data_IF_768953437873
#
_entry.id   IF_768953437873
#
_cell.length_a   1.000
_cell.length_b   1.000
_cell.length_c   1.000
_cell.angle_alpha   90.00
_cell.angle_beta   90.00
_cell.angle_gamma   90.00
#
_symmetry.space_group_name_H-M   'P 1'
#
loop_
_entity.id
_entity.type
_entity.pdbx_description
1 polymer ?
2 non-polymer ?
3 non-polymer ?
4 non-polymer ?
5 non-polymer ?
6 water ?
#
# COMPACT_ATOMS: atom_id res chain seq x y z
N UNK A 1 -20.52 -9.62 8.93
CA UNK A 1 -21.45 -8.72 8.26
C UNK A 1 -20.77 -7.41 7.87
N UNK A 2 -20.76 -6.42 8.75
CA UNK A 2 -20.19 -5.13 8.35
C UNK A 2 -18.68 -5.12 8.59
N UNK A 3 -18.01 -4.13 8.00
CA UNK A 3 -16.54 -4.16 7.91
C UNK A 3 -15.87 -4.19 9.28
N UNK A 4 -16.38 -3.40 10.23
CA UNK A 4 -15.75 -3.34 11.54
C UNK A 4 -15.86 -4.67 12.27
N UNK A 5 -16.91 -5.45 12.00
CA UNK A 5 -17.03 -6.78 12.59
C UNK A 5 -16.08 -7.76 11.94
N UNK A 6 -15.98 -7.69 10.61
CA UNK A 6 -15.07 -8.55 9.86
C UNK A 6 -13.62 -8.36 10.30
N UNK A 7 -13.24 -7.12 10.65
CA UNK A 7 -11.88 -6.90 11.14
C UNK A 7 -11.58 -7.64 12.44
N UNK A 8 -12.60 -7.87 13.25
CA UNK A 8 -12.39 -8.53 14.52
C UNK A 8 -12.51 -10.04 14.39
N UNK A 9 -13.49 -10.51 13.62
CA UNK A 9 -13.78 -11.93 13.59
C UNK A 9 -13.37 -12.61 12.29
N UNK A 10 -12.86 -11.86 11.32
CA UNK A 10 -12.38 -12.47 10.09
C UNK A 10 -10.96 -13.02 10.23
N UNK A 11 -10.71 -14.10 9.49
CA UNK A 11 -9.44 -14.80 9.59
C UNK A 11 -9.42 -15.67 10.84
N UNK A 12 -8.35 -16.46 10.97
CA UNK A 12 -8.18 -17.32 12.13
C UNK A 12 -7.10 -16.72 13.04
N UNK A 13 -7.53 -16.11 14.15
CA UNK A 13 -6.61 -15.40 15.02
C UNK A 13 -6.79 -15.80 16.48
N UNK A 14 -7.19 -17.04 16.73
CA UNK A 14 -7.18 -17.61 18.07
C UNK A 14 -6.41 -18.93 18.01
N UNK A 15 -6.18 -19.51 19.18
CA UNK A 15 -5.48 -20.79 19.29
C UNK A 15 -6.52 -21.88 19.48
N UNK A 16 -6.66 -22.76 18.48
CA UNK A 16 -7.58 -23.88 18.65
C UNK A 16 -7.20 -24.77 19.83
N UNK A 17 -5.91 -24.85 20.15
CA UNK A 17 -5.45 -25.79 21.17
C UNK A 17 -5.84 -25.32 22.58
N UNK A 18 -5.30 -24.18 23.02
CA UNK A 18 -5.59 -23.68 24.36
C UNK A 18 -6.84 -22.81 24.44
N UNK A 19 -7.31 -22.28 23.31
CA UNK A 19 -8.35 -21.28 23.33
C UNK A 19 -7.86 -19.86 23.49
N UNK A 20 -6.55 -19.64 23.55
CA UNK A 20 -6.03 -18.28 23.65
C UNK A 20 -6.70 -17.38 22.62
N UNK A 21 -7.17 -16.20 23.06
CA UNK A 21 -7.96 -15.34 22.18
C UNK A 21 -7.09 -14.52 21.25
N UNK A 22 -5.76 -14.66 21.33
CA UNK A 22 -4.82 -14.06 20.40
C UNK A 22 -3.94 -15.15 19.81
N UNK A 23 -3.37 -14.88 18.64
CA UNK A 23 -2.54 -15.87 17.96
C UNK A 23 -1.24 -16.08 18.71
N UNK A 24 -0.90 -17.29 19.12
CA UNK A 24 0.40 -17.52 19.77
C UNK A 24 1.53 -17.16 18.83
N UNK A 25 2.64 -16.71 19.41
CA UNK A 25 3.83 -16.34 18.66
C UNK A 25 4.74 -17.56 18.61
N UNK A 26 4.82 -18.19 17.44
CA UNK A 26 5.63 -19.39 17.26
C UNK A 26 7.05 -18.99 16.88
N UNK A 27 7.81 -18.62 17.90
CA UNK A 27 9.22 -18.29 17.73
C UNK A 27 9.97 -19.61 17.68
N UNK A 28 9.98 -20.22 16.49
CA UNK A 28 10.43 -21.59 16.29
C UNK A 28 10.83 -21.73 14.83
N UNK A 29 11.77 -22.65 14.56
CA UNK A 29 12.20 -22.88 13.18
C UNK A 29 11.76 -24.23 12.63
N UNK A 30 11.47 -25.22 13.49
CA UNK A 30 11.21 -26.56 13.00
C UNK A 30 10.25 -27.26 13.97
N UNK A 31 9.78 -28.44 13.55
CA UNK A 31 8.62 -29.08 14.16
C UNK A 31 8.84 -30.58 14.25
N UNK A 32 8.46 -31.15 15.39
CA UNK A 32 8.52 -32.60 15.59
C UNK A 32 7.64 -33.31 14.58
N UNK A 33 8.15 -34.43 14.07
CA UNK A 33 7.37 -35.35 13.25
C UNK A 33 7.21 -36.66 14.02
N UNK A 34 5.97 -37.13 14.13
CA UNK A 34 5.73 -38.37 14.88
C UNK A 34 6.14 -39.59 14.07
N UNK A 35 6.01 -39.51 12.75
CA UNK A 35 6.54 -40.47 11.81
C UNK A 35 7.10 -39.69 10.64
N UNK A 36 8.06 -40.28 9.94
CA UNK A 36 8.67 -39.57 8.81
C UNK A 36 7.57 -39.21 7.81
N UNK A 37 7.41 -37.91 7.58
CA UNK A 37 6.43 -37.40 6.64
C UNK A 37 5.10 -37.02 7.25
N UNK A 38 4.82 -37.44 8.47
CA UNK A 38 3.56 -37.13 9.14
C UNK A 38 3.74 -35.85 9.94
N UNK A 39 3.09 -34.78 9.49
CA UNK A 39 3.10 -33.50 10.19
C UNK A 39 1.85 -33.39 11.06
N UNK A 40 2.05 -33.04 12.34
CA UNK A 40 0.92 -32.98 13.27
C UNK A 40 -0.17 -32.03 12.79
N UNK A 41 0.22 -30.84 12.35
CA UNK A 41 -0.73 -29.81 11.95
C UNK A 41 -0.32 -29.15 10.64
N UNK A 42 0.49 -29.83 9.84
CA UNK A 42 0.91 -29.31 8.56
C UNK A 42 2.17 -28.48 8.57
N UNK A 43 2.84 -28.35 9.71
CA UNK A 43 4.06 -27.56 9.81
C UNK A 43 5.28 -28.47 9.85
N UNK A 44 6.33 -28.06 9.13
CA UNK A 44 7.57 -28.82 9.10
C UNK A 44 8.82 -27.96 9.14
N UNK A 45 8.78 -26.70 8.69
CA UNK A 45 9.94 -25.81 8.70
C UNK A 45 9.44 -24.38 8.51
N UNK A 46 9.87 -23.47 9.39
CA UNK A 46 9.20 -22.17 9.46
C UNK A 46 9.36 -21.33 8.20
N UNK A 47 10.43 -21.51 7.41
CA UNK A 47 10.51 -20.78 6.15
C UNK A 47 9.32 -21.16 5.26
N UNK A 48 8.99 -22.45 5.23
CA UNK A 48 7.90 -22.92 4.39
C UNK A 48 6.55 -22.48 4.93
N UNK A 49 6.33 -22.61 6.24
CA UNK A 49 5.11 -22.14 6.88
C UNK A 49 5.37 -22.07 8.37
N UNK A 50 4.79 -21.05 9.00
CA UNK A 50 4.86 -20.81 10.45
C UNK A 50 3.45 -20.43 10.91
N UNK A 51 2.96 -20.97 12.03
CA UNK A 51 1.54 -20.77 12.36
C UNK A 51 1.17 -19.31 12.62
N UNK A 52 2.07 -18.50 13.19
CA UNK A 52 1.74 -17.09 13.38
C UNK A 52 1.64 -16.36 12.04
N UNK A 53 2.58 -16.69 11.14
CA UNK A 53 2.51 -16.14 9.79
C UNK A 53 1.25 -16.60 9.08
N UNK A 54 0.88 -17.88 9.26
CA UNK A 54 -0.37 -18.38 8.67
C UNK A 54 -1.56 -17.57 9.16
N UNK A 55 -1.56 -17.17 10.43
CA UNK A 55 -2.64 -16.35 10.94
C UNK A 55 -2.72 -15.02 10.19
N UNK A 56 -1.59 -14.31 10.06
CA UNK A 56 -1.72 -13.02 9.37
C UNK A 56 -2.08 -13.20 7.89
N UNK A 57 -1.63 -14.29 7.28
CA UNK A 57 -2.00 -14.58 5.89
C UNK A 57 -3.50 -14.84 5.76
N UNK A 58 -4.09 -15.56 6.73
CA UNK A 58 -5.53 -15.77 6.71
C UNK A 58 -6.27 -14.46 6.85
N UNK A 59 -5.73 -13.54 7.68
CA UNK A 59 -6.38 -12.25 7.84
C UNK A 59 -6.40 -11.48 6.53
N UNK A 60 -5.24 -11.36 5.87
CA UNK A 60 -5.23 -10.52 4.66
C UNK A 60 -6.06 -11.19 3.55
N UNK A 61 -6.05 -12.52 3.47
CA UNK A 61 -6.92 -13.18 2.49
C UNK A 61 -8.39 -12.88 2.77
N UNK A 62 -8.79 -12.93 4.04
CA UNK A 62 -10.18 -12.64 4.37
C UNK A 62 -10.55 -11.19 4.05
N UNK A 63 -9.68 -10.24 4.42
CA UNK A 63 -10.03 -8.83 4.27
C UNK A 63 -10.08 -8.40 2.82
N UNK A 64 -9.35 -9.07 1.94
CA UNK A 64 -9.37 -8.75 0.52
C UNK A 64 -10.29 -9.67 -0.27
N UNK A 65 -11.08 -10.50 0.41
CA UNK A 65 -11.98 -11.46 -0.24
C UNK A 65 -11.23 -12.34 -1.23
N UNK A 66 -10.02 -12.75 -0.82
CA UNK A 66 -9.25 -13.72 -1.56
C UNK A 66 -9.27 -15.09 -0.88
N UNK A 67 -8.49 -16.00 -1.44
CA UNK A 67 -8.38 -17.35 -0.92
C UNK A 67 -7.03 -17.65 -0.27
N UNK A 68 -5.98 -16.97 -0.71
CA UNK A 68 -4.62 -17.26 -0.29
C UNK A 68 -3.93 -15.96 0.10
N UNK A 69 -3.26 -15.97 1.25
CA UNK A 69 -2.45 -14.85 1.68
C UNK A 69 -0.99 -15.22 1.86
N UNK A 70 -0.11 -14.22 1.75
CA UNK A 70 1.32 -14.41 1.84
C UNK A 70 1.92 -13.22 2.58
N UNK A 71 2.78 -13.49 3.56
CA UNK A 71 3.41 -12.45 4.35
C UNK A 71 4.91 -12.42 4.09
N UNK A 72 5.42 -11.26 3.71
CA UNK A 72 6.81 -11.06 3.33
C UNK A 72 7.49 -10.08 4.30
N UNK A 73 8.83 -10.11 4.28
CA UNK A 73 9.63 -9.32 5.19
C UNK A 73 9.52 -7.81 4.96
N UNK A 74 8.88 -7.37 3.88
CA UNK A 74 8.71 -5.96 3.58
C UNK A 74 7.75 -5.85 2.39
N UNK A 75 7.18 -4.66 2.21
CA UNK A 75 6.43 -4.39 0.99
C UNK A 75 7.22 -4.64 -0.28
N UNK A 76 8.48 -4.20 -0.33
CA UNK A 76 9.21 -4.41 -1.58
C UNK A 76 9.59 -5.87 -1.76
N UNK A 77 9.66 -6.66 -0.68
CA UNK A 77 9.85 -8.10 -0.85
C UNK A 77 8.60 -8.75 -1.45
N UNK A 78 7.41 -8.26 -1.07
CA UNK A 78 6.18 -8.75 -1.69
C UNK A 78 6.16 -8.40 -3.17
N UNK A 79 6.50 -7.15 -3.48
CA UNK A 79 6.56 -6.73 -4.89
C UNK A 79 7.56 -7.57 -5.66
N UNK A 80 8.75 -7.82 -5.09
CA UNK A 80 9.76 -8.59 -5.79
C UNK A 80 9.30 -10.03 -6.02
N UNK A 81 8.62 -10.63 -5.04
CA UNK A 81 8.10 -11.98 -5.25
C UNK A 81 7.10 -12.00 -6.40
N UNK A 82 6.24 -10.98 -6.47
CA UNK A 82 5.25 -10.92 -7.55
C UNK A 82 5.93 -10.74 -8.91
N UNK A 83 6.96 -9.87 -8.98
CA UNK A 83 7.67 -9.68 -10.24
C UNK A 83 8.34 -10.97 -10.67
N UNK A 84 8.81 -11.78 -9.72
CA UNK A 84 9.46 -13.04 -10.02
C UNK A 84 8.52 -14.09 -10.61
N UNK A 85 7.22 -13.82 -10.68
CA UNK A 85 6.32 -14.67 -11.46
C UNK A 85 6.70 -14.66 -12.94
N UNK A 86 7.43 -13.65 -13.40
CA UNK A 86 7.77 -13.48 -14.80
C UNK A 86 9.17 -14.04 -15.09
N UNK A 87 9.46 -14.20 -16.39
CA UNK A 87 10.74 -14.66 -16.91
C UNK A 87 11.46 -13.55 -17.66
N UNK A 88 12.77 -13.72 -17.81
CA UNK A 88 13.54 -12.93 -18.76
C UNK A 88 12.79 -12.82 -20.08
N UNK A 89 12.71 -11.60 -20.62
CA UNK A 89 12.00 -11.35 -21.86
C UNK A 89 10.55 -10.92 -21.71
N UNK A 90 9.96 -11.13 -20.53
CA UNK A 90 8.60 -10.68 -20.27
C UNK A 90 8.58 -9.17 -19.99
N UNK A 91 7.43 -8.56 -20.24
CA UNK A 91 7.27 -7.12 -20.13
C UNK A 91 6.16 -6.79 -19.12
N UNK A 92 6.36 -5.70 -18.37
CA UNK A 92 5.40 -5.21 -17.38
C UNK A 92 5.02 -3.78 -17.73
N UNK A 93 3.73 -3.46 -17.62
CA UNK A 93 3.22 -2.09 -17.68
C UNK A 93 2.90 -1.64 -16.26
N UNK A 94 3.37 -0.44 -15.89
CA UNK A 94 3.09 0.13 -14.57
C UNK A 94 2.63 1.56 -14.72
N UNK A 95 1.99 2.10 -13.69
CA UNK A 95 1.64 3.52 -13.76
C UNK A 95 2.90 4.37 -13.72
N UNK A 96 2.80 5.59 -14.27
CA UNK A 96 3.98 6.39 -14.52
C UNK A 96 4.67 6.81 -13.24
N UNK A 97 3.91 7.03 -12.18
CA UNK A 97 4.43 7.62 -10.95
C UNK A 97 4.48 6.59 -9.81
N UNK A 98 4.84 5.35 -10.14
CA UNK A 98 4.88 4.28 -9.13
C UNK A 98 5.87 4.63 -8.00
N UNK A 99 5.62 4.03 -6.83
CA UNK A 99 6.46 4.22 -5.66
C UNK A 99 7.94 4.09 -6.01
N UNK A 100 8.75 4.98 -5.44
CA UNK A 100 10.17 5.02 -5.78
C UNK A 100 10.89 3.71 -5.56
N UNK A 101 10.56 2.99 -4.48
CA UNK A 101 11.16 1.69 -4.28
C UNK A 101 10.79 0.70 -5.36
N UNK A 102 9.54 0.75 -5.82
CA UNK A 102 9.13 -0.12 -6.93
C UNK A 102 9.89 0.25 -8.20
N UNK A 103 9.97 1.55 -8.48
CA UNK A 103 10.72 2.00 -9.65
C UNK A 103 12.17 1.52 -9.59
N UNK A 104 12.81 1.67 -8.42
CA UNK A 104 14.21 1.28 -8.29
C UNK A 104 14.38 -0.23 -8.43
N UNK A 105 13.53 -1.01 -7.77
CA UNK A 105 13.62 -2.47 -7.91
C UNK A 105 13.49 -2.87 -9.37
N UNK A 106 12.51 -2.32 -10.07
CA UNK A 106 12.29 -2.73 -11.46
C UNK A 106 13.43 -2.29 -12.37
N UNK A 107 13.88 -1.03 -12.25
CA UNK A 107 14.83 -0.49 -13.23
C UNK A 107 16.29 -0.74 -12.89
N UNK A 108 16.62 -1.06 -11.64
CA UNK A 108 18.00 -1.31 -11.28
C UNK A 108 18.28 -2.76 -10.88
N UNK A 109 17.26 -3.55 -10.54
CA UNK A 109 17.44 -4.97 -10.26
C UNK A 109 16.84 -5.83 -11.38
N UNK A 110 15.53 -5.76 -11.57
CA UNK A 110 14.90 -6.75 -12.43
C UNK A 110 15.18 -6.54 -13.91
N UNK A 111 15.54 -5.32 -14.34
CA UNK A 111 15.95 -5.19 -15.73
C UNK A 111 17.27 -5.90 -15.99
N UNK A 112 18.10 -6.06 -14.97
CA UNK A 112 19.32 -6.84 -15.13
C UNK A 112 19.02 -8.31 -15.37
N UNK A 113 17.80 -8.76 -15.04
CA UNK A 113 17.37 -10.12 -15.29
C UNK A 113 16.50 -10.24 -16.54
N UNK A 114 16.52 -9.22 -17.40
CA UNK A 114 15.80 -9.30 -18.65
C UNK A 114 14.32 -9.01 -18.58
N UNK A 115 13.80 -8.57 -17.44
CA UNK A 115 12.43 -8.08 -17.37
C UNK A 115 12.39 -6.69 -18.00
N UNK A 116 11.43 -6.47 -18.88
CA UNK A 116 11.25 -5.18 -19.53
C UNK A 116 10.09 -4.45 -18.90
N UNK A 117 10.21 -3.13 -18.74
CA UNK A 117 9.19 -2.35 -18.08
C UNK A 117 8.91 -1.07 -18.86
N UNK A 118 7.65 -0.64 -18.79
CA UNK A 118 7.24 0.66 -19.29
C UNK A 118 6.32 1.31 -18.26
N UNK A 119 6.57 2.59 -17.99
CA UNK A 119 5.81 3.37 -17.03
C UNK A 119 4.93 4.33 -17.83
N UNK A 120 3.62 4.10 -17.81
CA UNK A 120 2.71 4.86 -18.66
C UNK A 120 1.63 5.51 -17.80
N UNK A 121 0.97 6.51 -18.37
CA UNK A 121 -0.07 7.25 -17.65
C UNK A 121 -1.36 6.45 -17.66
N UNK A 122 -1.60 5.69 -16.59
CA UNK A 122 -2.75 4.80 -16.55
C UNK A 122 -4.05 5.51 -16.17
N UNK A 123 -4.02 6.82 -15.91
CA UNK A 123 -5.27 7.53 -15.64
C UNK A 123 -6.21 7.50 -16.84
N UNK A 124 -5.70 7.30 -18.04
CA UNK A 124 -6.51 6.96 -19.20
C UNK A 124 -6.19 5.51 -19.54
N UNK A 125 -7.17 4.61 -19.36
CA UNK A 125 -6.84 3.19 -19.49
C UNK A 125 -6.49 2.81 -20.93
N UNK A 126 -6.87 3.60 -21.92
CA UNK A 126 -6.45 3.28 -23.29
C UNK A 126 -4.94 3.45 -23.46
N UNK A 127 -4.28 4.19 -22.56
CA UNK A 127 -2.83 4.22 -22.56
C UNK A 127 -2.26 2.83 -22.30
N UNK A 128 -2.90 2.07 -21.41
CA UNK A 128 -2.48 0.69 -21.17
C UNK A 128 -2.60 -0.13 -22.45
N UNK A 129 -3.74 0.00 -23.14
CA UNK A 129 -3.96 -0.78 -24.35
C UNK A 129 -2.88 -0.48 -25.39
N UNK A 130 -2.55 0.80 -25.57
CA UNK A 130 -1.48 1.12 -26.53
C UNK A 130 -0.15 0.52 -26.11
N UNK A 131 0.16 0.52 -24.80
CA UNK A 131 1.46 0.06 -24.35
C UNK A 131 1.64 -1.45 -24.38
N UNK A 132 0.57 -2.22 -24.60
CA UNK A 132 0.70 -3.67 -24.57
C UNK A 132 1.55 -4.13 -25.75
N UNK A 133 2.59 -4.90 -25.45
CA UNK A 133 3.47 -5.52 -26.44
C UNK A 133 3.17 -7.00 -26.54
N UNK A 134 3.68 -7.67 -27.58
CA UNK A 134 3.50 -9.13 -27.64
C UNK A 134 4.12 -9.85 -26.44
N UNK A 135 5.11 -9.25 -25.79
CA UNK A 135 5.77 -9.84 -24.64
C UNK A 135 5.20 -9.40 -23.30
N UNK A 136 4.21 -8.49 -23.28
CA UNK A 136 3.67 -8.05 -21.99
C UNK A 136 2.97 -9.21 -21.28
N UNK A 137 3.31 -9.40 -20.00
CA UNK A 137 2.71 -10.44 -19.19
C UNK A 137 2.05 -9.94 -17.92
N UNK A 138 2.25 -8.66 -17.54
CA UNK A 138 1.78 -8.18 -16.26
C UNK A 138 1.42 -6.70 -16.36
N UNK A 139 0.35 -6.33 -15.65
CA UNK A 139 -0.07 -4.95 -15.46
C UNK A 139 -0.07 -4.69 -13.97
N UNK A 140 0.68 -3.69 -13.52
CA UNK A 140 0.90 -3.40 -12.10
C UNK A 140 0.52 -1.96 -11.86
N UNK A 141 -0.51 -1.71 -11.04
CA UNK A 141 -0.98 -0.35 -10.82
C UNK A 141 -1.12 -0.05 -9.33
N UNK A 142 -0.75 1.17 -8.94
CA UNK A 142 -1.12 1.74 -7.65
C UNK A 142 -2.26 2.72 -7.87
N UNK A 143 -3.24 2.71 -6.95
CA UNK A 143 -4.18 3.81 -6.98
C UNK A 143 -4.76 4.03 -5.59
N UNK A 144 -4.75 5.27 -5.09
CA UNK A 144 -4.09 6.43 -5.69
C UNK A 144 -2.57 6.39 -5.51
N UNK A 145 -1.85 7.09 -6.37
CA UNK A 145 -0.39 7.08 -6.39
C UNK A 145 0.20 8.12 -5.44
N UNK A 146 1.53 8.08 -5.32
CA UNK A 146 2.28 8.99 -4.46
C UNK A 146 3.22 9.88 -5.28
N UNK A 147 3.35 11.17 -4.95
CA UNK A 147 2.64 11.94 -3.92
C UNK A 147 1.49 12.77 -4.45
N UNK A 148 1.13 12.63 -5.73
CA UNK A 148 0.07 13.47 -6.30
C UNK A 148 -1.28 12.76 -6.36
N UNK A 149 -1.40 11.54 -5.84
CA UNK A 149 -2.69 10.87 -5.64
C UNK A 149 -3.45 10.67 -6.96
N UNK A 150 -2.74 10.27 -8.01
CA UNK A 150 -3.42 9.96 -9.27
C UNK A 150 -4.21 8.66 -9.14
N UNK A 151 -5.41 8.65 -9.73
CA UNK A 151 -6.36 7.55 -9.63
C UNK A 151 -6.40 6.80 -10.96
N UNK A 152 -6.37 5.47 -10.88
CA UNK A 152 -6.50 4.59 -12.04
C UNK A 152 -7.73 3.70 -11.88
N UNK A 153 -8.44 3.48 -12.98
CA UNK A 153 -9.66 2.67 -12.98
C UNK A 153 -9.31 1.19 -12.84
N UNK A 154 -9.61 0.62 -11.67
CA UNK A 154 -9.23 -0.76 -11.38
C UNK A 154 -10.02 -1.74 -12.23
N UNK A 155 -11.35 -1.56 -12.30
CA UNK A 155 -12.19 -2.53 -13.01
C UNK A 155 -11.82 -2.59 -14.48
N UNK A 156 -11.62 -1.42 -15.11
CA UNK A 156 -11.22 -1.41 -16.51
C UNK A 156 -9.84 -2.01 -16.70
N UNK A 157 -8.92 -1.77 -15.75
CA UNK A 157 -7.59 -2.37 -15.84
C UNK A 157 -7.67 -3.88 -15.79
N UNK A 158 -8.50 -4.41 -14.89
CA UNK A 158 -8.72 -5.85 -14.80
C UNK A 158 -9.29 -6.40 -16.10
N UNK A 159 -10.25 -5.71 -16.69
CA UNK A 159 -10.83 -6.17 -17.96
C UNK A 159 -9.79 -6.21 -19.06
N UNK A 160 -8.96 -5.17 -19.16
CA UNK A 160 -7.88 -5.14 -20.15
C UNK A 160 -6.93 -6.31 -19.94
N UNK A 161 -6.50 -6.51 -18.68
CA UNK A 161 -5.59 -7.61 -18.37
C UNK A 161 -6.19 -8.96 -18.76
N UNK A 162 -7.48 -9.16 -18.47
CA UNK A 162 -8.13 -10.43 -18.79
C UNK A 162 -8.18 -10.64 -20.30
N UNK A 163 -8.55 -9.59 -21.03
CA UNK A 163 -8.65 -9.71 -22.49
C UNK A 163 -7.29 -10.02 -23.12
N UNK A 164 -6.21 -9.46 -22.57
CA UNK A 164 -4.90 -9.61 -23.18
C UNK A 164 -4.04 -10.66 -22.50
N UNK A 165 -4.60 -11.43 -21.57
CA UNK A 165 -3.86 -12.50 -20.92
C UNK A 165 -2.74 -12.01 -20.01
N UNK A 166 -2.97 -10.92 -19.28
CA UNK A 166 -1.97 -10.38 -18.37
C UNK A 166 -2.35 -10.73 -16.95
N UNK A 167 -1.33 -10.93 -16.11
CA UNK A 167 -1.51 -10.95 -14.67
C UNK A 167 -1.70 -9.51 -14.20
N UNK A 168 -2.82 -9.23 -13.54
CA UNK A 168 -3.09 -7.89 -13.03
C UNK A 168 -2.78 -7.84 -11.53
N UNK A 169 -2.10 -6.77 -11.12
CA UNK A 169 -1.63 -6.57 -9.76
C UNK A 169 -2.01 -5.15 -9.35
N UNK A 170 -2.58 -5.01 -8.15
CA UNK A 170 -2.82 -3.69 -7.57
C UNK A 170 -2.06 -3.58 -6.26
N UNK A 171 -1.27 -2.52 -6.15
CA UNK A 171 -0.68 -2.12 -4.87
C UNK A 171 -1.73 -1.28 -4.16
N UNK A 172 -2.37 -1.88 -3.15
CA UNK A 172 -3.52 -1.29 -2.47
C UNK A 172 -3.13 -0.67 -1.13
N UNK A 173 -1.85 -0.30 -0.96
CA UNK A 173 -1.35 0.20 0.31
C UNK A 173 -2.12 1.43 0.79
N UNK A 174 -2.26 2.42 -0.09
CA UNK A 174 -2.79 3.72 0.34
C UNK A 174 -4.26 3.63 0.76
N UNK A 175 -5.05 2.75 0.14
CA UNK A 175 -6.47 2.68 0.44
C UNK A 175 -6.80 1.69 1.56
N UNK A 176 -6.00 0.61 1.69
CA UNK A 176 -6.18 -0.53 2.60
C UNK A 176 -7.40 -1.38 2.20
N UNK A 177 -7.50 -2.62 2.70
CA UNK A 177 -8.71 -3.41 2.42
C UNK A 177 -9.97 -2.84 3.02
N UNK A 178 -9.86 -1.84 3.91
CA UNK A 178 -11.06 -1.29 4.52
C UNK A 178 -11.88 -0.48 3.53
N UNK A 179 -11.25 0.06 2.47
CA UNK A 179 -11.95 0.97 1.57
C UNK A 179 -11.94 0.51 0.11
N UNK A 180 -11.04 -0.36 -0.29
CA UNK A 180 -10.86 -0.71 -1.70
C UNK A 180 -10.46 -2.17 -1.76
N UNK A 181 -11.16 -2.97 -2.58
CA UNK A 181 -10.94 -4.41 -2.65
C UNK A 181 -10.71 -4.81 -4.11
N UNK A 182 -9.49 -4.70 -4.60
CA UNK A 182 -9.22 -4.96 -6.04
C UNK A 182 -9.60 -6.36 -6.51
N UNK A 183 -9.48 -7.38 -5.67
CA UNK A 183 -9.84 -8.73 -6.11
C UNK A 183 -11.32 -8.81 -6.48
N UNK A 184 -12.16 -8.03 -5.80
CA UNK A 184 -13.58 -7.99 -6.12
C UNK A 184 -13.86 -7.37 -7.47
N UNK A 185 -12.92 -6.57 -7.98
CA UNK A 185 -13.07 -5.91 -9.26
C UNK A 185 -12.36 -6.65 -10.39
N UNK A 186 -11.93 -7.89 -10.14
CA UNK A 186 -11.37 -8.72 -11.18
C UNK A 186 -9.85 -8.79 -11.22
N UNK A 187 -9.17 -8.14 -10.29
CA UNK A 187 -7.71 -8.12 -10.28
C UNK A 187 -7.20 -9.48 -9.80
N UNK A 188 -6.08 -9.93 -10.37
CA UNK A 188 -5.53 -11.24 -10.01
C UNK A 188 -4.86 -11.23 -8.64
N UNK A 189 -4.03 -10.22 -8.37
CA UNK A 189 -3.20 -10.17 -7.17
C UNK A 189 -3.29 -8.79 -6.54
N UNK A 190 -3.51 -8.73 -5.22
CA UNK A 190 -3.45 -7.46 -4.50
C UNK A 190 -2.33 -7.53 -3.49
N UNK A 191 -1.59 -6.43 -3.32
CA UNK A 191 -0.51 -6.44 -2.36
C UNK A 191 -0.48 -5.14 -1.57
N UNK A 192 0.21 -5.19 -0.43
CA UNK A 192 0.30 -4.07 0.49
C UNK A 192 1.70 -3.97 1.07
N UNK A 193 2.15 -2.75 1.31
CA UNK A 193 3.17 -2.54 2.33
C UNK A 193 2.41 -2.47 3.65
N UNK A 194 2.44 -3.56 4.41
CA UNK A 194 1.78 -3.58 5.70
C UNK A 194 2.52 -2.71 6.72
N UNK A 195 3.70 -2.23 6.36
CA UNK A 195 4.46 -1.26 7.13
C UNK A 195 3.66 0.01 7.40
N UNK A 196 2.72 0.30 6.50
CA UNK A 196 1.95 1.54 6.55
C UNK A 196 0.67 1.29 7.38
N UNK A 197 -0.52 1.48 6.80
CA UNK A 197 -1.77 1.47 7.57
C UNK A 197 -2.12 0.18 8.28
N UNK A 198 -1.82 -0.97 7.67
CA UNK A 198 -2.27 -2.25 8.22
C UNK A 198 -1.65 -2.49 9.60
N UNK A 199 -0.32 -2.49 9.69
CA UNK A 199 0.30 -2.53 11.01
C UNK A 199 -0.12 -1.32 11.84
N UNK A 200 -0.04 -0.14 11.24
CA UNK A 200 -0.68 1.05 11.78
C UNK A 200 0.05 1.75 12.90
N UNK A 201 1.15 1.18 13.41
CA UNK A 201 1.79 1.72 14.61
C UNK A 201 3.27 1.98 14.39
N UNK A 202 3.71 2.06 13.13
CA UNK A 202 5.10 2.39 12.80
C UNK A 202 6.10 1.48 13.51
N UNK A 203 5.75 0.19 13.62
CA UNK A 203 6.64 -0.69 14.37
C UNK A 203 6.84 -2.06 13.73
N UNK A 204 6.44 -2.22 12.45
CA UNK A 204 6.64 -3.45 11.69
C UNK A 204 6.96 -3.04 10.27
N UNK A 205 7.99 -3.64 9.68
CA UNK A 205 8.22 -3.59 8.24
C UNK A 205 7.76 -4.92 7.68
N UNK A 206 6.84 -4.89 6.71
CA UNK A 206 6.20 -6.12 6.25
C UNK A 206 5.44 -5.88 4.97
N UNK A 207 5.31 -6.93 4.16
CA UNK A 207 4.45 -6.90 2.99
C UNK A 207 3.41 -8.02 3.07
N UNK A 208 2.26 -7.78 2.44
CA UNK A 208 1.20 -8.79 2.40
C UNK A 208 0.67 -8.89 0.98
N UNK A 209 0.34 -10.11 0.55
CA UNK A 209 -0.18 -10.39 -0.79
C UNK A 209 -1.39 -11.29 -0.65
N UNK A 210 -2.41 -11.04 -1.48
CA UNK A 210 -3.58 -11.92 -1.49
C UNK A 210 -4.02 -12.18 -2.93
N UNK A 211 -4.56 -13.38 -3.13
CA UNK A 211 -5.10 -13.76 -4.43
C UNK A 211 -6.20 -14.80 -4.24
N UNK A 212 -7.06 -14.91 -5.25
CA UNK A 212 -8.04 -15.99 -5.33
C UNK A 212 -7.63 -17.08 -6.31
N UNK A 213 -6.53 -16.87 -7.04
CA UNK A 213 -6.10 -17.76 -8.12
C UNK A 213 -5.23 -18.86 -7.52
N UNK A 214 -5.71 -20.11 -7.57
CA UNK A 214 -4.96 -21.23 -7.01
C UNK A 214 -3.60 -21.40 -7.67
N UNK A 215 -3.52 -21.19 -8.99
CA UNK A 215 -2.26 -21.41 -9.68
C UNK A 215 -1.26 -20.31 -9.38
N UNK A 216 -1.72 -19.06 -9.34
CA UNK A 216 -0.83 -17.97 -8.94
C UNK A 216 -0.39 -18.15 -7.50
N UNK A 217 -1.29 -18.62 -6.64
CA UNK A 217 -0.92 -18.88 -5.24
C UNK A 217 0.16 -19.95 -5.15
N UNK A 218 0.02 -21.02 -5.92
CA UNK A 218 1.06 -22.05 -5.91
C UNK A 218 2.40 -21.49 -6.35
N UNK A 219 2.40 -20.66 -7.41
CA UNK A 219 3.64 -20.07 -7.88
C UNK A 219 4.25 -19.12 -6.83
N UNK A 220 3.41 -18.32 -6.18
CA UNK A 220 3.91 -17.41 -5.15
C UNK A 220 4.46 -18.16 -3.95
N UNK A 221 3.78 -19.24 -3.55
CA UNK A 221 4.29 -20.04 -2.44
C UNK A 221 5.66 -20.62 -2.78
N UNK A 222 5.84 -21.09 -4.01
CA UNK A 222 7.14 -21.60 -4.41
C UNK A 222 8.20 -20.51 -4.40
N UNK A 223 7.88 -19.32 -4.90
CA UNK A 223 8.85 -18.22 -4.88
C UNK A 223 9.23 -17.86 -3.44
N UNK A 224 8.22 -17.74 -2.57
CA UNK A 224 8.49 -17.39 -1.17
C UNK A 224 9.37 -18.44 -0.51
N UNK A 225 9.06 -19.72 -0.72
CA UNK A 225 9.88 -20.77 -0.10
C UNK A 225 11.28 -20.80 -0.69
N UNK A 226 11.44 -20.43 -1.95
CA UNK A 226 12.75 -20.58 -2.59
C UNK A 226 13.66 -19.37 -2.41
N UNK A 227 13.10 -18.14 -2.38
CA UNK A 227 13.91 -16.95 -2.17
C UNK A 227 13.78 -16.39 -0.75
N UNK A 228 12.79 -16.83 0.02
CA UNK A 228 12.85 -16.72 1.48
C UNK A 228 12.66 -15.35 2.09
N UNK A 229 11.98 -14.43 1.41
CA UNK A 229 11.68 -13.13 1.99
C UNK A 229 10.47 -13.17 2.90
N UNK A 230 10.48 -14.05 3.91
CA UNK A 230 9.31 -14.31 4.75
C UNK A 230 9.27 -13.35 5.93
N UNK A 231 8.05 -13.03 6.36
CA UNK A 231 7.85 -12.30 7.60
C UNK A 231 8.03 -13.21 8.80
N UNK A 232 8.74 -12.73 9.82
CA UNK A 232 8.93 -13.49 11.05
C UNK A 232 7.70 -13.49 11.92
N UNK A 233 7.73 -14.34 12.96
CA UNK A 233 6.51 -14.53 13.78
C UNK A 233 6.16 -13.34 14.67
N UNK A 234 7.14 -12.66 15.27
CA UNK A 234 6.81 -11.49 16.09
C UNK A 234 6.17 -10.39 15.24
N UNK A 235 6.74 -10.15 14.05
CA UNK A 235 6.17 -9.12 13.19
C UNK A 235 4.79 -9.54 12.68
N UNK A 236 4.62 -10.83 12.37
CA UNK A 236 3.29 -11.32 11.99
C UNK A 236 2.28 -11.07 13.11
N UNK A 237 2.68 -11.34 14.35
CA UNK A 237 1.77 -11.11 15.47
C UNK A 237 1.39 -9.63 15.57
N UNK A 238 2.40 -8.75 15.52
CA UNK A 238 2.12 -7.32 15.63
C UNK A 238 1.24 -6.82 14.48
N UNK A 239 1.35 -7.43 13.29
CA UNK A 239 0.46 -7.07 12.20
C UNK A 239 -0.98 -7.49 12.50
N UNK A 240 -1.18 -8.74 12.93
CA UNK A 240 -2.52 -9.18 13.32
C UNK A 240 -3.11 -8.23 14.36
N UNK A 241 -2.30 -7.87 15.36
CA UNK A 241 -2.77 -6.97 16.41
C UNK A 241 -3.13 -5.60 15.85
N UNK A 242 -2.27 -5.04 14.99
CA UNK A 242 -2.55 -3.71 14.45
C UNK A 242 -3.78 -3.68 13.58
N UNK A 243 -4.03 -4.75 12.83
CA UNK A 243 -5.15 -4.75 11.89
C UNK A 243 -6.49 -4.67 12.64
N UNK A 244 -6.55 -5.13 13.90
CA UNK A 244 -7.80 -5.07 14.66
C UNK A 244 -8.40 -3.67 14.66
N UNK A 245 -7.55 -2.63 14.78
CA UNK A 245 -8.05 -1.27 14.87
C UNK A 245 -8.05 -0.54 13.53
N UNK A 246 -7.80 -1.25 12.42
CA UNK A 246 -7.72 -0.60 11.11
C UNK A 246 -8.97 0.22 10.80
N UNK A 247 -10.16 -0.34 11.08
CA UNK A 247 -11.37 0.38 10.73
C UNK A 247 -11.52 1.66 11.53
N UNK A 248 -11.32 1.58 12.84
CA UNK A 248 -11.41 2.79 13.67
C UNK A 248 -10.38 3.82 13.26
N UNK A 249 -9.15 3.37 12.99
CA UNK A 249 -8.08 4.30 12.63
C UNK A 249 -8.37 4.98 11.29
N UNK A 250 -8.76 4.20 10.29
CA UNK A 250 -9.05 4.77 8.97
C UNK A 250 -10.23 5.73 9.04
N UNK A 251 -11.26 5.42 9.85
CA UNK A 251 -12.41 6.32 9.92
C UNK A 251 -12.04 7.64 10.57
N UNK A 252 -11.26 7.60 11.65
CA UNK A 252 -10.78 8.84 12.25
C UNK A 252 -9.94 9.64 11.24
N UNK A 253 -9.01 8.96 10.57
CA UNK A 253 -8.17 9.60 9.57
C UNK A 253 -9.02 10.29 8.52
N UNK A 254 -10.09 9.63 8.06
CA UNK A 254 -10.94 10.20 7.01
C UNK A 254 -11.69 11.43 7.50
N UNK A 255 -12.21 11.41 8.74
CA UNK A 255 -12.85 12.62 9.26
C UNK A 255 -11.86 13.80 9.25
N UNK A 256 -10.62 13.54 9.67
CA UNK A 256 -9.63 14.60 9.67
C UNK A 256 -9.27 15.04 8.25
N UNK A 257 -9.15 14.08 7.33
CA UNK A 257 -8.79 14.41 5.94
C UNK A 257 -9.79 15.42 5.38
N UNK A 258 -11.08 15.16 5.59
CA UNK A 258 -12.11 16.03 5.03
C UNK A 258 -11.98 17.45 5.60
N UNK A 259 -11.82 17.56 6.93
CA UNK A 259 -11.73 18.91 7.49
C UNK A 259 -10.42 19.61 7.11
N UNK A 260 -9.32 18.85 7.02
CA UNK A 260 -8.03 19.44 6.67
C UNK A 260 -8.06 19.97 5.24
N UNK A 261 -8.66 19.21 4.32
CA UNK A 261 -8.76 19.65 2.93
C UNK A 261 -9.56 20.93 2.83
N UNK A 262 -10.69 21.01 3.56
CA UNK A 262 -11.44 22.27 3.57
C UNK A 262 -10.55 23.44 3.97
N UNK A 263 -9.79 23.26 5.05
CA UNK A 263 -8.90 24.32 5.53
C UNK A 263 -7.87 24.68 4.46
N UNK A 264 -7.24 23.67 3.86
CA UNK A 264 -6.17 23.93 2.88
C UNK A 264 -6.71 24.68 1.68
N UNK A 265 -7.90 24.29 1.20
CA UNK A 265 -8.50 24.96 0.05
C UNK A 265 -8.81 26.41 0.37
N UNK A 266 -9.21 26.70 1.61
CA UNK A 266 -9.51 28.09 1.96
C UNK A 266 -8.25 28.94 2.23
N UNK A 267 -7.10 28.33 2.49
CA UNK A 267 -5.99 29.10 3.01
C UNK A 267 -5.22 29.82 1.90
N UNK A 268 -4.91 31.11 2.09
CA UNK A 268 -4.22 31.86 1.01
C UNK A 268 -2.76 31.47 0.81
N UNK A 269 -2.13 30.80 1.76
CA UNK A 269 -0.75 30.37 1.60
C UNK A 269 -0.63 29.03 0.91
N UNK A 270 -1.76 28.41 0.52
CA UNK A 270 -1.77 27.10 -0.12
C UNK A 270 -2.30 27.26 -1.53
N UNK A 271 -1.61 26.65 -2.49
CA UNK A 271 -2.09 26.67 -3.88
C UNK A 271 -2.83 25.37 -4.21
N UNK A 272 -2.27 24.52 -5.07
CA UNK A 272 -2.97 23.31 -5.48
C UNK A 272 -2.98 22.28 -4.35
N UNK A 273 -4.10 21.58 -4.22
CA UNK A 273 -4.26 20.48 -3.26
C UNK A 273 -4.55 19.20 -4.04
N UNK A 274 -3.90 18.11 -3.66
CA UNK A 274 -4.00 16.83 -4.37
C UNK A 274 -4.61 15.80 -3.44
N UNK A 275 -5.82 15.35 -3.76
CA UNK A 275 -6.49 14.28 -3.02
C UNK A 275 -7.72 13.82 -3.79
N UNK A 276 -7.99 12.51 -3.84
CA UNK A 276 -9.09 12.02 -4.70
C UNK A 276 -10.47 12.45 -4.24
N UNK A 277 -10.62 12.93 -3.00
CA UNK A 277 -11.91 13.40 -2.54
C UNK A 277 -12.32 14.73 -3.14
N UNK A 278 -11.38 15.46 -3.74
CA UNK A 278 -11.71 16.76 -4.32
C UNK A 278 -12.42 16.53 -5.65
N UNK A 279 -13.57 17.19 -5.82
CA UNK A 279 -14.47 16.85 -6.93
C UNK A 279 -13.87 17.17 -8.29
N UNK A 280 -12.94 18.11 -8.37
CA UNK A 280 -12.27 18.45 -9.63
C UNK A 280 -11.02 17.61 -9.86
N UNK A 281 -10.69 16.70 -8.95
CA UNK A 281 -9.55 15.81 -9.13
C UNK A 281 -9.84 14.84 -10.27
N UNK A 282 -8.84 14.64 -11.14
CA UNK A 282 -8.98 13.69 -12.23
C UNK A 282 -9.39 12.32 -11.70
N UNK A 283 -10.41 11.73 -12.32
CA UNK A 283 -10.90 10.40 -11.98
C UNK A 283 -11.48 10.34 -10.56
N UNK A 284 -11.97 11.47 -10.07
CA UNK A 284 -12.69 11.47 -8.80
C UNK A 284 -13.87 10.50 -8.84
N UNK A 285 -14.63 10.53 -9.95
CA UNK A 285 -15.77 9.63 -10.10
C UNK A 285 -15.33 8.18 -10.09
N UNK A 286 -14.23 7.87 -10.78
CA UNK A 286 -13.70 6.51 -10.80
C UNK A 286 -13.34 6.05 -9.39
N UNK A 287 -12.65 6.91 -8.64
CA UNK A 287 -12.29 6.55 -7.29
C UNK A 287 -13.52 6.25 -6.45
N UNK A 288 -14.52 7.14 -6.50
CA UNK A 288 -15.71 6.93 -5.68
C UNK A 288 -16.45 5.66 -6.11
N UNK A 289 -16.32 5.28 -7.37
CA UNK A 289 -16.96 4.04 -7.81
C UNK A 289 -16.19 2.79 -7.40
N UNK A 290 -14.91 2.90 -7.07
CA UNK A 290 -14.17 1.69 -6.70
C UNK A 290 -13.71 1.67 -5.25
N UNK A 291 -14.07 2.68 -4.46
CA UNK A 291 -13.67 2.75 -3.05
C UNK A 291 -14.77 3.46 -2.28
N UNK A 292 -14.93 3.10 -1.00
CA UNK A 292 -15.95 3.77 -0.19
C UNK A 292 -15.30 4.59 0.93
N UNK A 293 -14.08 5.06 0.69
CA UNK A 293 -13.44 5.99 1.58
C UNK A 293 -12.17 6.50 0.93
N UNK A 294 -11.28 7.05 1.78
CA UNK A 294 -10.14 7.79 1.25
C UNK A 294 -8.85 7.42 1.97
N UNK A 295 -7.74 7.60 1.24
CA UNK A 295 -6.44 7.53 1.88
C UNK A 295 -6.22 8.76 2.74
N UNK A 296 -5.30 8.63 3.70
CA UNK A 296 -4.94 9.73 4.56
C UNK A 296 -3.78 10.56 4.07
N UNK A 297 -3.23 10.21 2.91
CA UNK A 297 -2.13 10.96 2.31
C UNK A 297 -2.71 12.12 1.51
N UNK A 298 -2.24 13.34 1.80
CA UNK A 298 -2.62 14.55 1.08
C UNK A 298 -1.35 15.29 0.68
N UNK A 299 -1.30 15.84 -0.53
CA UNK A 299 -0.22 16.74 -0.91
C UNK A 299 -0.79 18.12 -1.25
N UNK A 300 0.02 19.14 -0.99
CA UNK A 300 -0.44 20.51 -1.29
C UNK A 300 0.77 21.39 -1.48
N UNK A 301 0.59 22.46 -2.27
CA UNK A 301 1.68 23.37 -2.61
C UNK A 301 1.70 24.57 -1.66
N UNK A 302 2.85 24.81 -1.04
CA UNK A 302 3.13 26.15 -0.53
C UNK A 302 4.18 26.77 -1.46
N UNK A 303 4.65 27.97 -1.11
CA UNK A 303 5.32 28.83 -2.09
C UNK A 303 6.67 28.28 -2.53
N UNK A 304 7.48 27.81 -1.58
CA UNK A 304 8.87 27.50 -1.88
C UNK A 304 9.43 26.61 -0.77
N UNK A 305 10.73 26.30 -0.88
CA UNK A 305 11.40 25.44 0.09
C UNK A 305 11.35 26.05 1.49
N UNK A 306 11.65 27.34 1.59
CA UNK A 306 11.72 27.99 2.90
C UNK A 306 10.35 27.94 3.59
N UNK A 307 9.28 28.13 2.81
CA UNK A 307 7.93 28.04 3.36
C UNK A 307 7.61 26.63 3.84
N UNK A 308 8.04 25.62 3.08
CA UNK A 308 7.81 24.23 3.51
C UNK A 308 8.52 23.93 4.82
N UNK A 309 9.80 24.34 4.92
CA UNK A 309 10.55 24.10 6.15
C UNK A 309 9.93 24.85 7.32
N UNK A 310 9.50 26.09 7.10
CA UNK A 310 8.87 26.86 8.17
C UNK A 310 7.56 26.20 8.62
N UNK A 311 6.78 25.71 7.67
CA UNK A 311 5.56 24.97 7.99
C UNK A 311 5.86 23.80 8.91
N UNK A 312 6.89 23.01 8.56
CA UNK A 312 7.24 21.85 9.38
C UNK A 312 7.64 22.29 10.79
N UNK A 313 8.43 23.37 10.89
CA UNK A 313 8.89 23.79 12.21
C UNK A 313 7.79 24.41 13.06
N UNK A 314 6.76 24.98 12.43
CA UNK A 314 5.73 25.70 13.17
C UNK A 314 4.62 24.79 13.68
N UNK A 315 4.47 23.59 13.14
CA UNK A 315 3.43 22.68 13.60
C UNK A 315 3.83 22.05 14.94
N UNK A 316 2.83 21.76 15.76
CA UNK A 316 3.06 21.01 17.00
C UNK A 316 2.76 19.54 16.87
N UNK A 317 1.84 19.15 15.97
CA UNK A 317 1.32 17.79 15.94
C UNK A 317 1.64 17.06 14.65
N UNK A 318 2.46 17.63 13.78
CA UNK A 318 2.91 16.96 12.56
C UNK A 318 4.39 16.64 12.71
N UNK A 319 4.73 15.37 12.49
CA UNK A 319 6.05 14.85 12.80
C UNK A 319 6.84 14.61 11.52
N UNK A 320 8.06 15.13 11.47
CA UNK A 320 8.92 14.97 10.30
C UNK A 320 9.58 13.59 10.36
N UNK A 321 9.20 12.72 9.44
CA UNK A 321 9.73 11.36 9.39
C UNK A 321 9.29 10.74 8.08
N UNK A 322 10.00 9.69 7.67
CA UNK A 322 9.61 8.92 6.46
C UNK A 322 8.41 8.00 6.77
N UNK A 323 7.87 7.39 5.72
CA UNK A 323 6.76 6.41 5.91
C UNK A 323 5.41 7.15 5.99
N UNK A 324 4.31 6.39 6.04
CA UNK A 324 2.92 6.90 6.24
C UNK A 324 2.12 5.89 7.07
N UNK A 325 0.85 6.18 7.35
CA UNK A 325 0.04 5.18 8.03
C UNK A 325 0.37 4.98 9.49
N UNK A 326 1.00 5.96 10.14
CA UNK A 326 1.27 5.93 11.57
C UNK A 326 0.02 6.33 12.36
N UNK A 327 0.08 6.16 13.68
CA UNK A 327 -0.94 6.83 14.49
C UNK A 327 -0.64 8.31 14.58
N UNK A 328 0.62 8.71 14.41
CA UNK A 328 1.01 10.12 14.35
C UNK A 328 0.79 10.67 12.95
N UNK A 329 0.42 11.94 12.88
CA UNK A 329 0.42 12.64 11.60
C UNK A 329 1.85 12.94 11.20
N UNK A 330 2.22 12.59 9.97
CA UNK A 330 3.59 12.73 9.48
C UNK A 330 3.61 13.78 8.38
N UNK A 331 4.73 14.47 8.26
CA UNK A 331 4.88 15.52 7.26
C UNK A 331 6.24 15.35 6.60
N UNK A 332 6.30 15.68 5.31
CA UNK A 332 7.51 15.50 4.51
C UNK A 332 7.47 16.46 3.32
N UNK A 333 8.62 16.59 2.67
CA UNK A 333 8.79 17.41 1.47
C UNK A 333 9.38 16.53 0.39
N UNK A 334 8.58 15.99 -0.53
CA UNK A 334 9.10 15.04 -1.53
C UNK A 334 10.34 15.52 -2.28
N UNK A 335 10.39 16.81 -2.66
CA UNK A 335 11.51 17.28 -3.46
C UNK A 335 12.83 17.16 -2.72
N UNK A 336 12.79 17.22 -1.39
CA UNK A 336 14.00 17.11 -0.59
C UNK A 336 14.26 15.70 -0.06
N UNK A 337 13.24 14.86 0.03
CA UNK A 337 13.37 13.61 0.77
C UNK A 337 13.26 12.37 -0.10
N UNK A 338 12.25 12.30 -0.96
CA UNK A 338 12.04 11.12 -1.79
C UNK A 338 12.44 11.33 -3.23
N UNK A 339 12.33 12.55 -3.76
CA UNK A 339 12.60 12.83 -5.16
C UNK A 339 13.86 13.68 -5.36
N UNK A 340 14.77 13.67 -4.38
CA UNK A 340 15.86 14.65 -4.38
C UNK A 340 16.88 14.39 -5.48
N UNK A 341 17.05 13.14 -5.92
CA UNK A 341 18.07 12.86 -6.93
C UNK A 341 17.63 13.23 -8.33
N UNK A 342 16.35 13.54 -8.53
CA UNK A 342 15.83 13.94 -9.82
C UNK A 342 16.17 15.40 -10.07
N UNK A 343 16.64 15.75 -11.28
CA UNK A 343 16.97 17.14 -11.58
C UNK A 343 15.81 18.07 -11.27
N UNK A 344 16.15 19.26 -10.76
CA UNK A 344 15.15 20.21 -10.29
C UNK A 344 14.14 20.59 -11.37
N UNK A 345 14.63 20.81 -12.60
CA UNK A 345 13.72 21.18 -13.68
C UNK A 345 12.75 20.05 -14.01
N UNK A 346 13.22 18.80 -13.93
CA UNK A 346 12.34 17.67 -14.19
C UNK A 346 11.34 17.50 -13.04
N UNK A 347 11.79 17.69 -11.80
CA UNK A 347 10.87 17.72 -10.67
C UNK A 347 9.75 18.72 -10.91
N UNK A 348 10.12 19.95 -11.27
CA UNK A 348 9.13 20.98 -11.53
C UNK A 348 8.17 20.57 -12.64
N UNK A 349 8.71 20.02 -13.74
CA UNK A 349 7.85 19.57 -14.81
C UNK A 349 6.85 18.53 -14.33
N UNK A 350 7.25 17.67 -13.39
CA UNK A 350 6.37 16.62 -12.91
C UNK A 350 5.43 17.10 -11.81
N UNK A 351 5.49 18.37 -11.42
CA UNK A 351 4.65 18.87 -10.35
C UNK A 351 5.22 18.67 -8.97
N UNK A 352 6.42 18.12 -8.84
CA UNK A 352 7.07 17.96 -7.55
C UNK A 352 7.84 19.24 -7.25
N UNK A 353 7.10 20.31 -6.94
CA UNK A 353 7.70 21.60 -6.72
C UNK A 353 8.46 21.64 -5.39
N UNK A 354 9.34 22.63 -5.28
CA UNK A 354 10.08 22.83 -4.02
C UNK A 354 9.14 23.00 -2.84
N UNK A 355 7.98 23.61 -3.05
CA UNK A 355 7.02 23.84 -1.99
C UNK A 355 5.97 22.77 -1.83
N UNK A 356 6.07 21.65 -2.55
CA UNK A 356 5.09 20.58 -2.38
C UNK A 356 5.32 19.86 -1.05
N UNK A 357 4.29 19.84 -0.21
CA UNK A 357 4.32 19.21 1.09
C UNK A 357 3.40 18.00 1.04
N UNK A 358 3.84 16.89 1.63
CA UNK A 358 2.98 15.73 1.80
C UNK A 358 2.73 15.52 3.28
N UNK A 359 1.48 15.33 3.64
CA UNK A 359 1.12 14.94 5.00
C UNK A 359 0.45 13.57 4.93
N UNK A 360 0.71 12.76 5.95
CA UNK A 360 -0.01 11.51 6.17
C UNK A 360 -0.79 11.73 7.46
N UNK A 361 -2.10 11.85 7.34
CA UNK A 361 -2.95 12.19 8.48
C UNK A 361 -3.02 10.99 9.43
N UNK A 362 -2.75 11.26 10.72
CA UNK A 362 -2.85 10.29 11.80
C UNK A 362 -4.19 10.35 12.51
N UNK A 363 -4.21 9.87 13.76
CA UNK A 363 -5.46 9.69 14.50
C UNK A 363 -5.59 10.68 15.65
N UNK A 364 -4.86 11.79 15.61
CA UNK A 364 -5.05 12.85 16.60
C UNK A 364 -6.43 13.49 16.43
N UNK A 365 -6.82 14.30 17.41
CA UNK A 365 -8.11 14.98 17.32
C UNK A 365 -8.19 15.84 16.07
N UNK A 366 -9.32 15.77 15.38
CA UNK A 366 -9.49 16.46 14.10
C UNK A 366 -9.32 17.97 14.25
N UNK A 367 -9.97 18.56 15.25
CA UNK A 367 -9.86 19.99 15.46
C UNK A 367 -8.42 20.40 15.72
N UNK A 368 -7.68 19.60 16.49
CA UNK A 368 -6.28 19.91 16.75
C UNK A 368 -5.46 19.90 15.47
N UNK A 369 -5.65 18.88 14.64
CA UNK A 369 -4.85 18.78 13.41
C UNK A 369 -5.16 19.94 12.45
N UNK A 370 -6.45 20.28 12.31
CA UNK A 370 -6.83 21.41 11.48
C UNK A 370 -6.23 22.70 12.03
N UNK A 371 -6.46 22.98 13.31
CA UNK A 371 -6.02 24.25 13.90
C UNK A 371 -4.49 24.36 13.86
N UNK A 372 -3.79 23.27 14.14
CA UNK A 372 -2.33 23.29 14.15
C UNK A 372 -1.79 23.59 12.76
N UNK A 373 -2.28 22.88 11.75
CA UNK A 373 -1.79 23.14 10.40
C UNK A 373 -2.15 24.55 9.95
N UNK A 374 -3.35 25.02 10.31
CA UNK A 374 -3.77 26.35 9.91
C UNK A 374 -2.90 27.44 10.56
N UNK A 375 -2.68 27.35 11.88
CA UNK A 375 -1.83 28.35 12.52
C UNK A 375 -0.41 28.30 11.99
N UNK A 376 0.09 27.11 11.63
CA UNK A 376 1.43 27.05 11.04
C UNK A 376 1.45 27.72 9.67
N UNK A 377 0.41 27.50 8.86
CA UNK A 377 0.33 28.17 7.56
C UNK A 377 0.18 29.68 7.72
N UNK A 378 -0.46 30.13 8.80
CA UNK A 378 -0.59 31.56 9.05
C UNK A 378 0.75 32.24 9.29
N UNK A 379 1.79 31.50 9.70
CA UNK A 379 3.10 32.12 9.86
C UNK A 379 3.81 32.36 8.54
N UNK A 380 3.27 31.85 7.44
CA UNK A 380 3.87 32.11 6.14
C UNK A 380 3.41 33.47 5.64
X LIG B 1 10.33 7.76 -9.53
X LIG B 1 11.02 8.14 -8.24
X LIG B 1 10.37 8.94 -6.03
X LIG B 1 10.48 8.19 -4.72
X LIG B 1 11.91 7.59 -11.53
X LIG B 1 12.35 8.42 -12.55
X LIG B 1 11.77 10.94 -13.05
X LIG B 1 11.02 12.01 -12.56
X LIG B 1 10.23 11.84 -11.43
X LIG B 1 10.19 10.65 -10.78
X LIG B 1 10.94 9.59 -11.25
X LIG B 1 11.73 9.71 -12.38
X LIG B 1 11.04 8.31 -10.74
X LIG B 1 10.27 8.01 -7.15
X LIG B 1 12.18 8.53 -8.22
X LIG B 1 9.45 7.91 -4.08
X LIG B 1 11.63 7.87 -4.33
X LIG B 1 9.20 13.26 -10.74
X LIG C 1 -18.64 -10.32 4.53
X LIG C 1 -18.11 -9.60 3.32
X LIG C 1 -18.36 -7.19 3.08
X LIG C 1 -18.52 -6.23 4.24
X LIG C 1 -16.94 -12.16 4.13
X LIG C 1 -16.15 -12.98 4.91
X LIG C 1 -15.89 -13.15 7.51
X LIG C 1 -16.35 -12.61 8.71
X LIG C 1 -17.30 -11.60 8.69
X LIG C 1 -17.78 -11.13 7.51
X LIG C 1 -17.33 -11.66 6.31
X LIG C 1 -16.38 -12.68 6.29
X LIG C 1 -17.66 -11.34 4.99
X LIG C 1 -17.63 -8.37 3.51
X LIG C 1 -18.11 -10.15 2.22
X LIG C 1 -17.93 -6.50 5.30
X LIG C 1 -19.24 -5.22 4.09
X LIG C 1 -17.89 -10.90 10.34
X LIG D 1 -4.75 -20.26 9.44
X LIG E 1 -11.18 -4.50 6.00
X LIG F 1 -0.84 -20.93 -0.86
X LIG G 1 -16.21 -12.72 7.96
X LIG G 1 -16.72 -12.27 9.11
X LIG G 1 -16.03 -12.68 10.39
X LIG G 1 -17.84 -11.46 9.14
X LIG G 1 -18.35 -11.01 10.32
X LIG G 1 -18.48 -11.10 7.94
X LIG G 1 -19.68 -10.24 7.94
X LIG G 1 -17.92 -11.59 6.73
X LIG G 1 -16.79 -12.39 6.80
X LIG G 1 -18.52 -11.26 5.38
X LIG G 1 -17.66 -10.37 4.68
X LIG G 1 -18.09 -9.79 3.25
X LIG G 1 -17.42 -10.59 2.16
X LIG G 1 -19.59 -9.90 3.12
X LIG G 1 -17.66 -8.34 3.17
X LIG H 1 -10.49 -13.27 -10.33
X LIG I 1 -11.80 -15.00 13.51
X LIG J 1 0.55 -24.62 6.07
X LIG J 1 -0.71 -25.09 6.83
X LIG J 1 -0.41 -26.01 7.82
X LIG J 1 -1.34 -23.81 7.40
X LIG J 1 -2.13 -24.18 8.48
X LIG K 1 -3.68 -16.95 -14.14
X LIG K 1 -3.06 -17.95 -13.37
X LIG K 1 -2.58 -15.93 -14.60
X LIG K 1 -1.50 -16.56 -15.23
X LIG K 1 -3.31 -14.95 -15.56
X LIG K 1 -4.25 -14.27 -14.80
X LIG L 1 7.19 -18.90 -12.13
X LIG L 1 6.07 -18.54 -11.39
X LIG L 1 6.75 -20.00 -13.14
X LIG L 1 7.67 -20.17 -14.16
X LIG L 1 6.59 -21.28 -12.29
X LIG M 1 18.27 18.26 -5.34
X LIG M 1 18.90 17.15 -5.93
X LIG M 1 18.29 19.41 -6.37
X LIG M 1 17.48 20.47 -5.98
X LIG M 1 19.76 19.83 -6.47
X LIG M 1 20.47 18.69 -6.87
X LIG N 1 -10.64 5.32 -19.23
X LIG N 1 -9.68 6.18 -18.67
X LIG N 1 -11.32 5.90 -20.49
X LIG N 1 -11.65 7.22 -20.19
#
# INVERSE_FOLDING_TARGET
SNKKTKLIHGGHTTDDYTGAVTTPIYQTSTYLQDDIGDLRQGYEYSRTANPTRSSVESVIATLENGKHGFAFSSGVAAISAVVMLLDKGDHIILNSDVYGGTYRALTKVFTRFGIEVDFVDTTHTDSIVQAIRPTTKMLFIETPSNPLLRVTDIKKSAEIAKEHGLISVVDNTFMTPYYQNPLDLGIDIVLHSATKYLGGHSDVVAGLVATSDDKLAERLAFISNSTGGILGPQDSYLLVRGIKTLGLRMEQINRSVIEIIKMLQAHPAVQQVFHPSIESHLNHDVHMAQADGHTGVIAFEVKNTESAKQLIKATSYYTLAESLGAVESLISVPALMTHASIPADIRAKEGITDGLVRISVGIEDTEDLVDDLKQALDTL
LB6 C10 C11 C12 C13 C2 C3 C4 C5 C6 C7 C8 C9 N1 N2 O1 O2 O3 BR
LB6 C10 C11 C12 C13 C2 C3 C4 C5 C6 C7 C8 C9 N1 N2 O1 O2 O3 BR
LB6 BR
LB6 BR
LB6 BR
PLP N1 C2 C2A C3 O3 C4 C4A C5 C6 C5A O4P P O1P O2P O3P
NA NA
NA NA
GOL C1 C2 O2 C3 O3
GOL C1 O1 C2 O2 C3 O3
GOL C1 O1 C2 O2 C3
GOL C1 O1 C2 O2 C3 O3
GOL C2 O2 C3 O3
#
